data_IF_831414011055
#
_entry.id   IF_831414011055
#
_cell.length_a   1.000
_cell.length_b   1.000
_cell.length_c   1.000
_cell.angle_alpha   90.00
_cell.angle_beta   90.00
_cell.angle_gamma   90.00
#
_symmetry.space_group_name_H-M   'P 1'
#
loop_
_entity.id
_entity.type
_entity.pdbx_description
1 polymer ?
#
# COMPACT_ATOMS: atom_id res chain seq x y z
N UNK A 1 17.58 -31.62 24.70
CA UNK A 1 17.50 -30.34 25.50
C UNK A 1 17.11 -29.09 24.35
N UNK A 2 15.75 -28.89 24.68
CA UNK A 2 15.19 -28.07 23.60
C UNK A 2 15.66 -27.22 23.27
N UNK A 3 15.59 -26.95 21.78
CA UNK A 3 15.90 -25.51 21.08
C UNK A 3 15.50 -24.43 21.67
N UNK A 4 16.71 -23.47 21.53
CA UNK A 4 16.87 -22.24 22.21
C UNK A 4 15.56 -21.55 21.20
N UNK A 5 14.94 -20.68 21.73
CA UNK A 5 14.00 -20.10 21.81
C UNK A 5 15.28 -18.72 20.72
N UNK A 6 15.18 -18.44 19.55
CA UNK A 6 15.14 -17.45 19.14
C UNK A 6 14.47 -16.13 19.17
N UNK A 7 14.56 -15.30 20.54
CA UNK A 7 13.94 -14.37 21.04
C UNK A 7 14.87 -13.16 20.88
N UNK A 8 15.05 -12.77 19.66
CA UNK A 8 15.48 -12.08 19.28
C UNK A 8 15.28 -10.90 18.09
N UNK A 9 13.71 -11.29 18.33
CA UNK A 9 13.01 -9.70 17.53
C UNK A 9 13.26 -8.61 18.10
N UNK A 10 14.24 -8.04 17.79
CA UNK A 10 15.04 -6.66 17.79
C UNK A 10 14.33 -5.55 18.70
N UNK A 11 14.54 -5.34 19.81
CA UNK A 11 13.73 -4.69 21.03
C UNK A 11 14.46 -3.32 20.83
N UNK A 12 14.54 -2.84 19.46
CA UNK A 12 14.92 -1.56 19.20
C UNK A 12 13.46 -1.00 19.19
N UNK A 13 12.98 -0.09 20.50
CA UNK A 13 11.89 0.72 20.58
C UNK A 13 11.64 1.76 19.42
N UNK A 14 11.21 1.36 18.12
CA UNK A 14 10.76 2.22 17.10
C UNK A 14 9.85 2.71 17.42
N UNK A 15 9.58 3.98 17.87
CA UNK A 15 8.38 5.22 18.25
C UNK A 15 7.60 4.26 17.72
N UNK A 16 5.82 4.39 17.94
CA UNK A 16 5.21 4.01 16.62
C UNK A 16 4.43 4.88 16.39
N UNK A 17 4.19 4.82 14.99
CA UNK A 17 3.66 6.14 14.19
C UNK A 17 2.10 5.44 14.01
N UNK A 18 1.45 6.28 13.83
CA UNK A 18 -0.18 6.37 13.61
C UNK A 18 -0.61 5.18 12.85
N UNK A 19 0.38 5.32 11.68
CA UNK A 19 0.37 3.74 10.18
C UNK A 19 0.38 2.83 11.20
N UNK A 20 2.02 2.59 11.97
CA UNK A 20 1.87 1.05 12.52
C UNK A 20 0.65 0.70 13.64
N UNK A 21 0.62 1.67 14.37
CA UNK A 21 -0.60 1.39 15.58
C UNK A 21 -1.91 0.80 14.79
N UNK A 22 -2.32 1.83 13.15
CA UNK A 22 -3.26 1.08 12.80
C UNK A 22 -3.44 -0.46 12.27
N UNK A 23 -1.89 -0.63 12.14
CA UNK A 23 -1.91 -2.38 11.86
C UNK A 23 -1.89 -3.13 12.82
N UNK A 24 -1.55 -2.86 13.80
CA UNK A 24 -1.23 -3.60 15.62
C UNK A 24 -2.76 -3.53 15.79
N UNK A 25 -3.11 -2.51 15.77
CA UNK A 25 -4.08 -2.70 16.83
C UNK A 25 -5.59 -2.28 16.11
N UNK A 26 -5.51 -2.08 15.06
CA UNK A 26 -7.16 -1.46 13.66
C UNK A 26 -7.48 -3.14 13.67
N UNK A 27 -9.10 -2.93 13.97
CA UNK A 27 -9.83 -4.38 13.49
C UNK A 27 -9.68 -4.75 12.70
N UNK A 28 -9.94 -5.75 11.76
CA UNK A 28 -9.91 -6.23 10.19
C UNK A 28 -10.76 -5.96 9.46
N UNK A 29 -11.79 -5.29 9.51
CA UNK A 29 -12.86 -5.26 8.86
C UNK A 29 -12.44 -2.88 8.31
N UNK A 30 -11.85 -2.30 9.74
CA UNK A 30 -11.04 -0.78 9.25
C UNK A 30 -10.41 -1.06 8.60
N UNK A 31 -8.98 -2.54 8.63
CA UNK A 31 -8.08 -2.75 7.61
C UNK A 31 -8.55 -2.90 6.47
N UNK A 32 -9.39 -3.58 6.43
CA UNK A 32 -10.02 -4.33 4.54
C UNK A 32 -10.43 -2.97 4.29
N UNK A 33 -10.98 -1.82 4.68
CA UNK A 33 -11.66 -0.74 4.10
C UNK A 33 -10.37 -0.62 3.43
N UNK A 34 -9.31 0.17 4.48
CA UNK A 34 -8.51 0.85 3.72
C UNK A 34 -7.85 0.19 2.42
N UNK A 35 -7.37 -1.22 2.64
CA UNK A 35 -7.42 -1.79 1.40
C UNK A 35 -8.05 -1.67 0.41
N UNK A 36 -9.32 -2.09 0.44
CA UNK A 36 -10.50 -1.58 -0.56
C UNK A 36 -9.93 -0.35 -0.84
N UNK A 37 -10.43 0.60 -0.32
CA UNK A 37 -10.09 2.21 -0.63
C UNK A 37 -8.92 2.30 -1.82
N UNK A 38 -7.87 1.71 -1.23
CA UNK A 38 -6.42 2.03 -2.29
C UNK A 38 -6.62 0.69 -3.20
N UNK A 39 -7.15 -0.25 -3.30
CA UNK A 39 -7.27 -0.93 -4.58
C UNK A 39 -8.19 -0.07 -5.57
N UNK A 40 -9.34 0.47 -4.69
CA UNK A 40 -10.15 0.86 -5.89
C UNK A 40 -9.63 2.39 -6.56
N UNK A 41 -8.81 3.50 -5.99
CA UNK A 41 -8.70 4.28 -6.19
C UNK A 41 -7.29 4.14 -7.44
N UNK A 42 -6.22 2.88 -6.96
CA UNK A 42 -5.65 2.48 -7.93
C UNK A 42 -6.38 1.84 -9.29
N UNK A 43 -7.32 1.28 -9.13
CA UNK A 43 -8.44 0.92 -10.42
C UNK A 43 -8.62 1.82 -11.45
N UNK A 44 -9.10 3.14 -10.18
CA UNK A 44 -9.87 4.39 -11.10
C UNK A 44 -8.91 4.95 -12.20
N UNK A 45 -7.40 5.25 -11.33
CA UNK A 45 -6.24 5.86 -11.83
C UNK A 45 -6.01 4.64 -13.47
N UNK A 46 -5.92 3.91 -13.38
CA UNK A 46 -5.61 2.62 -14.32
C UNK A 46 -7.21 3.36 -15.54
N UNK A 47 -7.76 3.41 -15.15
CA UNK A 47 -9.88 3.49 -16.55
C UNK A 47 -9.21 4.38 -16.83
N UNK A 48 -8.65 5.66 -16.17
CA UNK A 48 -8.39 7.01 -16.58
C UNK A 48 -7.53 7.10 -17.49
N UNK A 49 -6.50 6.43 -17.21
CA UNK A 49 -5.19 5.43 -18.41
C UNK A 49 -5.33 5.07 -19.85
N UNK A 50 -6.46 4.11 -19.19
CA UNK A 50 -7.24 3.43 -20.48
C UNK A 50 -8.23 4.21 -21.19
N UNK A 51 -8.70 5.52 -20.67
CA UNK A 51 -9.33 6.25 -21.51
C UNK A 51 -8.72 6.91 -22.64
N UNK A 52 -7.80 7.82 -21.55
CA UNK A 52 -6.90 8.74 -22.24
C UNK A 52 -6.22 8.25 -23.76
N UNK A 53 -5.70 7.17 -23.11
CA UNK A 53 -5.04 6.06 -24.31
C UNK A 53 -6.16 5.91 -25.59
N UNK A 54 -7.35 5.72 -24.88
CA UNK A 54 -8.62 4.98 -26.19
C UNK A 54 -9.20 6.37 -26.48
N UNK A 55 -9.38 7.52 -26.65
CA UNK A 55 -9.42 9.03 -26.39
C UNK A 55 -8.55 9.60 -27.64
N UNK A 56 -7.59 8.70 -28.35
CA UNK A 56 -5.98 9.51 -28.85
C UNK A 56 -5.59 10.52 -28.31
N UNK A 57 -6.25 10.86 -26.89
CA UNK A 57 -5.60 11.98 -26.40
C UNK A 57 -3.62 11.62 -25.85
N UNK A 58 -3.17 10.84 -26.07
CA UNK A 58 -1.33 9.90 -25.72
C UNK A 58 -0.95 10.80 -26.45
N UNK A 59 -0.48 12.46 -26.12
CA UNK A 59 0.68 13.40 -26.28
C UNK A 59 1.92 12.12 -25.29
N UNK A 60 2.66 12.08 -26.54
CA UNK A 60 4.08 11.42 -26.42
C UNK A 60 4.83 12.24 -26.13
N UNK A 61 4.04 13.45 -25.19
CA UNK A 61 5.05 14.58 -25.08
C UNK A 61 6.30 14.61 -23.55
N UNK A 62 6.91 13.02 -23.66
CA UNK A 62 7.80 12.79 -22.07
C UNK A 62 8.28 11.54 -22.88
N UNK A 63 9.03 11.63 -24.14
CA UNK A 63 10.55 11.02 -23.99
C UNK A 63 11.50 11.33 -25.01
N UNK A 64 12.28 11.97 -24.59
CA UNK A 64 13.49 12.91 -25.18
C UNK A 64 14.49 12.61 -24.44
N UNK A 65 15.33 11.52 -24.30
CA UNK A 65 16.95 11.07 -24.12
C UNK A 65 17.23 11.48 -25.65
#
# INVERSE_FOLDING_TARGET
MKGEKAADASTKVYGSSTMSDFFRHGSVEEKRSVYRMAATAAIDEQKDVIRSAKSGEFSMSKCKM
#
